data_IF_878404612617
#
_entry.id   IF_878404612617
#
_cell.length_a   1.000
_cell.length_b   1.000
_cell.length_c   1.000
_cell.angle_alpha   90.00
_cell.angle_beta   90.00
_cell.angle_gamma   90.00
#
_symmetry.space_group_name_H-M   'P 1'
#
loop_
_entity.id
_entity.type
_entity.pdbx_description
1 polymer ?
#
# COMPACT_ATOMS: atom_id res chain seq x y z
N UNK A 1 8.83 4.81 1.98
CA UNK A 1 9.34 6.08 0.94
C UNK A 1 8.34 6.50 0.79
N UNK A 2 8.56 8.12 0.17
CA UNK A 2 8.08 8.91 -0.41
C UNK A 2 7.97 9.00 -2.08
N UNK A 3 6.99 9.42 -2.43
CA UNK A 3 6.94 9.30 -4.11
C UNK A 3 6.29 11.43 -4.19
N UNK A 4 6.64 11.55 -5.16
CA UNK A 4 6.89 12.75 -5.85
C UNK A 4 5.15 12.64 -6.69
N UNK A 5 4.38 13.14 -7.07
CA UNK A 5 3.26 12.82 -8.20
C UNK A 5 2.11 12.03 -7.92
N UNK A 6 1.60 11.60 -8.58
CA UNK A 6 0.41 10.90 -8.27
C UNK A 6 0.84 9.15 -8.42
N UNK A 7 -0.77 8.45 -7.71
CA UNK A 7 -0.32 7.08 -7.87
C UNK A 7 -0.78 6.45 -9.33
N UNK A 8 0.10 5.80 -9.93
CA UNK A 8 -0.82 5.58 -11.23
C UNK A 8 -0.29 4.07 -11.47
N UNK A 9 -0.90 3.16 -12.37
CA UNK A 9 -0.12 1.94 -12.93
C UNK A 9 1.62 2.08 -12.95
N UNK A 10 2.12 2.51 -13.37
CA UNK A 10 3.48 3.11 -13.51
C UNK A 10 4.50 2.76 -12.24
N UNK A 11 3.72 4.21 -11.36
CA UNK A 11 4.23 4.18 -10.04
C UNK A 11 3.87 2.88 -9.40
N UNK A 12 2.68 2.39 -9.54
CA UNK A 12 2.47 1.24 -8.73
C UNK A 12 3.32 0.22 -9.30
N UNK A 13 3.26 -0.25 -9.89
CA UNK A 13 3.95 -1.77 -10.63
C UNK A 13 5.74 -1.43 -10.75
N UNK A 14 6.35 -0.21 -10.70
CA UNK A 14 7.66 -0.31 -9.95
C UNK A 14 7.98 -0.57 -8.83
N UNK A 15 6.94 0.23 -7.80
CA UNK A 15 6.82 0.11 -6.70
C UNK A 15 6.54 -1.70 -5.89
N UNK A 16 5.82 -1.63 -6.29
CA UNK A 16 4.87 -3.24 -6.44
C UNK A 16 6.83 -4.48 -6.82
N UNK A 17 7.04 -4.07 -7.92
CA UNK A 17 8.51 -5.23 -8.62
C UNK A 17 9.88 -4.65 -7.59
N UNK A 18 9.95 -3.39 -7.27
CA UNK A 18 10.99 -3.53 -6.69
C UNK A 18 11.30 -3.27 -5.43
N UNK A 19 10.12 -3.27 -4.55
CA UNK A 19 10.47 -3.27 -2.86
C UNK A 19 9.28 -4.38 -2.22
N UNK A 20 8.00 -4.67 -3.07
CA UNK A 20 6.77 -6.31 -2.74
C UNK A 20 7.85 -7.18 -2.86
N UNK A 21 7.47 -7.52 -3.97
CA UNK A 21 7.63 -8.74 -4.75
C UNK A 21 8.82 -9.46 -3.99
N UNK A 22 10.08 -8.71 -3.98
CA UNK A 22 11.26 -9.35 -3.38
C UNK A 22 11.34 -9.95 -1.50
N UNK A 23 9.96 -9.66 -1.31
CA UNK A 23 9.69 -10.07 0.19
C UNK A 23 8.40 -10.96 -0.14
N UNK A 24 7.75 -11.42 -1.20
CA UNK A 24 6.86 -12.24 -1.25
C UNK A 24 7.16 -13.56 -1.62
N UNK A 25 6.98 -14.64 -1.21
CA UNK A 25 6.87 -16.23 -1.53
C UNK A 25 5.36 -16.89 -1.84
N UNK A 26 5.33 -17.85 -1.97
CA UNK A 26 3.92 -18.98 -2.22
C UNK A 26 3.36 -18.79 -0.78
N UNK A 27 3.56 -18.72 0.41
CA UNK A 27 2.97 -18.84 1.59
C UNK A 27 1.91 -17.58 2.00
N UNK A 28 2.28 -16.51 0.65
CA UNK A 28 2.14 -15.01 0.70
C UNK A 28 0.89 -14.66 -0.11
N UNK A 29 -0.28 -14.00 0.31
CA UNK A 29 -1.58 -13.57 -0.22
C UNK A 29 -1.49 -12.00 -0.39
N UNK A 30 -1.46 -11.24 -1.28
CA UNK A 30 -1.27 -9.79 -1.33
C UNK A 30 -2.45 -9.68 -1.62
N UNK A 31 -3.83 -8.40 -0.66
CA UNK A 31 -4.72 -8.26 -0.65
C UNK A 31 -4.92 -6.89 -1.43
N UNK A 32 -5.58 -7.00 -2.18
CA UNK A 32 -6.05 -5.28 -3.22
C UNK A 32 -7.27 -4.40 -3.31
N UNK A 33 -7.12 -3.85 -2.83
CA UNK A 33 -8.31 -3.00 -2.93
C UNK A 33 -9.34 -2.83 -4.59
N UNK A 34 -10.08 -2.09 -5.10
CA UNK A 34 -10.26 -2.10 -6.05
C UNK A 34 -10.00 -0.91 -7.37
N UNK A 35 -8.58 -0.19 -6.61
CA UNK A 35 -8.34 0.88 -7.57
C UNK A 35 -7.99 0.37 -9.10
N UNK A 36 -8.64 1.82 -10.13
CA UNK A 36 -8.13 0.85 -11.72
C UNK A 36 -7.13 0.51 -11.63
N UNK A 37 -6.09 1.14 -11.26
CA UNK A 37 -4.82 0.74 -11.46
C UNK A 37 -4.40 -0.54 -10.88
N UNK A 38 -4.96 -1.45 -9.91
CA UNK A 38 -4.83 -2.26 -9.65
C UNK A 38 -5.11 -3.37 -10.37
N UNK A 39 -6.24 -3.40 -11.49
CA UNK A 39 -6.57 -4.36 -11.95
C UNK A 39 -5.90 -4.56 -13.32
N UNK A 40 -4.49 -3.90 -13.68
CA UNK A 40 -3.35 -4.11 -14.49
C UNK A 40 -3.35 -5.25 -14.73
N UNK A 41 -2.91 -5.84 -16.27
CA UNK A 41 -2.16 -7.30 -16.38
C UNK A 41 -0.66 -7.66 -15.43
N UNK A 42 0.40 -6.74 -15.53
CA UNK A 42 1.08 -6.11 -15.39
C UNK A 42 0.96 -6.92 -13.49
N UNK A 43 0.40 -5.88 -12.81
CA UNK A 43 0.44 -6.55 -11.58
C UNK A 43 -0.04 -7.56 -11.22
N UNK A 44 -0.78 -8.53 -11.69
CA UNK A 44 -1.22 -9.70 -11.39
C UNK A 44 -0.27 -11.10 -12.10
N UNK A 45 0.76 -10.76 -13.27
CA UNK A 45 1.95 -10.91 -13.49
C UNK A 45 3.12 -10.99 -12.61
N UNK A 46 3.08 -9.76 -11.92
CA UNK A 46 4.78 -9.47 -10.85
C UNK A 46 4.05 -10.45 -9.47
N UNK A 47 2.71 -10.69 -9.15
CA UNK A 47 2.60 -11.05 -7.78
C UNK A 47 2.97 -12.51 -7.79
N UNK A 48 2.26 -13.03 -9.10
CA UNK A 48 2.80 -14.58 -9.69
C UNK A 48 3.96 -14.85 -10.08
N UNK A 49 4.44 -14.08 -10.63
CA UNK A 49 6.07 -14.60 -10.59
C UNK A 49 6.98 -14.40 -9.27
N UNK A 50 6.49 -13.72 -7.95
CA UNK A 50 7.04 -13.77 -6.55
C UNK A 50 6.34 -14.88 -6.26
N UNK A 51 5.47 -15.76 -6.78
CA UNK A 51 5.24 -16.94 -6.42
C UNK A 51 3.74 -16.95 -5.40
N UNK A 52 3.04 -15.95 -5.07
CA UNK A 52 2.34 -14.98 -4.23
C UNK A 52 0.77 -14.77 -4.69
N UNK A 53 -0.06 -15.32 -4.07
CA UNK A 53 -1.15 -15.29 -4.21
C UNK A 53 -2.40 -13.75 -4.54
N UNK A 54 -2.88 -13.46 -5.14
CA UNK A 54 -3.89 -12.12 -5.53
C UNK A 54 -5.24 -12.67 -5.19
N UNK A 55 -5.38 -11.38 -4.18
CA UNK A 55 -7.01 -11.28 -3.51
C UNK A 55 -7.71 -10.34 -3.95
N UNK A 56 -8.58 -9.49 -4.30
CA UNK A 56 -9.19 -8.67 -4.35
C UNK A 56 -10.46 -8.63 -3.14
N UNK A 57 -10.48 -7.34 -2.96
CA UNK A 57 -11.70 -7.20 -1.50
C UNK A 57 -13.49 -7.03 -2.16
N UNK A 58 -13.75 -7.49 -2.05
CA UNK A 58 -15.07 -6.93 -2.53
C UNK A 58 -15.47 -5.36 -2.62
N UNK A 59 -16.40 -4.99 -3.57
CA UNK A 59 -16.06 -3.18 -3.88
C UNK A 59 -17.12 -2.68 -2.47
N UNK A 60 -16.35 -1.65 -2.11
CA UNK A 60 -17.03 -0.81 -1.31
C UNK A 60 -16.59 -1.18 0.28
N UNK A 61 -15.90 -2.33 0.51
CA UNK A 61 -15.76 -2.83 1.76
C UNK A 61 -14.20 -2.53 2.27
N UNK A 62 -14.35 -0.86 2.59
CA UNK A 62 -13.17 -0.49 3.58
C UNK A 62 -12.93 -1.07 5.00
N UNK A 63 -14.04 -1.57 5.73
CA UNK A 63 -14.19 -2.06 6.80
C UNK A 63 -13.15 -3.73 7.11
N UNK A 64 -12.79 -3.84 5.44
CA UNK A 64 -12.38 -5.41 5.32
C UNK A 64 -10.76 -4.85 5.11
N UNK A 65 -10.54 -3.53 5.27
CA UNK A 65 -9.09 -3.18 4.51
C UNK A 65 -8.36 -2.70 6.31
N UNK A 66 -7.60 -3.27 6.73
CA UNK A 66 -6.86 -2.86 8.08
C UNK A 66 -6.41 -1.82 8.13
N UNK A 67 -5.71 -1.12 6.55
CA UNK A 67 -5.07 0.05 6.58
C UNK A 67 -5.79 1.30 6.14
N UNK A 68 -7.03 1.08 6.85
CA UNK A 68 -7.99 2.28 6.69
C UNK A 68 -8.08 2.73 7.75
N UNK A 69 -7.29 2.49 8.92
CA UNK A 69 -7.25 2.51 10.51
C UNK A 69 -5.79 3.04 9.97
N UNK A 70 -5.24 2.99 9.88
CA UNK A 70 -3.44 3.41 9.81
C UNK A 70 -3.63 4.78 9.64
N UNK A 71 -4.39 4.57 8.10
CA UNK A 71 -4.33 5.93 7.30
C UNK A 71 -5.46 6.93 7.99
N UNK A 72 -6.36 6.47 8.77
CA UNK A 72 -6.89 7.84 9.35
C UNK A 72 -6.24 8.08 10.98
N UNK A 73 -5.42 6.84 11.20
CA UNK A 73 -4.46 7.85 12.14
C UNK A 73 -3.27 8.63 12.01
N UNK A 74 -2.97 8.70 10.35
CA UNK A 74 -2.11 9.44 10.60
C UNK A 74 -2.10 10.58 10.16
N UNK A 75 -3.57 10.54 9.16
CA UNK A 75 -4.23 11.59 8.65
C UNK A 75 -4.57 12.97 10.10
N UNK A 76 -5.07 12.25 11.69
CA UNK A 76 -4.86 13.19 12.11
C UNK A 76 -3.64 13.43 13.33
N UNK A 77 -2.38 12.58 12.92
CA UNK A 77 -0.99 13.08 13.33
C UNK A 77 -1.08 14.67 12.29
N UNK A 78 -1.18 14.48 11.36
CA UNK A 78 -1.17 15.68 10.05
C UNK A 78 -2.21 17.16 10.33
N UNK A 79 -2.92 16.31 10.55
CA UNK A 79 -4.08 17.34 11.57
C UNK A 79 -4.03 18.68 12.51
N UNK A 80 -2.87 17.66 13.71
CA UNK A 80 -2.59 18.14 14.75
C UNK A 80 -0.96 19.19 14.28
N UNK A 81 -0.28 18.76 13.68
CA UNK A 81 0.83 18.74 13.30
C UNK A 81 1.44 19.33 12.05
N UNK A 82 0.72 20.44 11.71
CA UNK A 82 0.39 20.71 9.80
C UNK A 82 1.84 20.97 8.91
N UNK A 83 3.21 21.52 10.58
CA UNK A 83 4.18 22.05 10.43
C UNK A 83 5.08 21.10 9.97
N UNK A 84 4.73 19.94 10.14
CA UNK A 84 5.66 18.56 10.58
C UNK A 84 5.69 17.88 8.85
N UNK A 85 6.89 17.73 8.85
CA UNK A 85 7.19 16.48 7.45
C UNK A 85 6.25 15.48 7.29
N UNK A 86 5.66 15.06 6.19
CA UNK A 86 5.35 14.11 5.98
C UNK A 86 6.17 12.47 6.36
N UNK A 87 7.24 13.09 5.78
CA UNK A 87 8.17 11.73 6.52
C UNK A 87 8.57 11.47 8.20
N UNK A 88 8.50 12.86 8.81
CA UNK A 88 8.79 12.74 9.54
C UNK A 88 7.46 12.17 10.64
N UNK A 89 6.03 12.32 9.93
CA UNK A 89 4.72 11.90 10.74
C UNK A 89 4.85 10.51 10.57
N UNK A 90 5.62 9.98 9.08
CA UNK A 90 5.71 8.76 9.05
C UNK A 90 6.51 7.64 10.10
N UNK A 91 7.70 8.20 10.19
CA UNK A 91 8.62 7.73 11.37
C UNK A 91 8.07 7.59 13.06
N UNK A 92 7.63 8.63 13.27
CA UNK A 92 6.85 8.35 14.62
C UNK A 92 5.60 7.62 14.59
N UNK A 93 4.61 7.18 13.30
CA UNK A 93 3.90 6.53 13.80
C UNK A 93 4.52 5.14 13.58
N UNK A 94 5.28 4.50 12.76
CA UNK A 94 6.44 3.37 13.01
C UNK A 94 6.88 3.14 14.01
N UNK A 95 7.39 4.02 14.99
CA UNK A 95 7.68 4.17 16.34
C UNK A 95 6.88 3.80 17.51
N UNK A 96 5.77 4.37 17.17
CA UNK A 96 4.56 4.15 18.63
C UNK A 96 3.63 2.69 18.35
N UNK A 97 3.98 2.06 16.65
CA UNK A 97 2.92 0.67 16.69
C UNK A 97 3.45 -0.45 16.25
N UNK A 98 4.78 -0.40 17.27
CA UNK A 98 5.39 -1.45 18.03
C UNK A 98 5.22 -1.88 19.62
#
# INVERSE_FOLDING_TARGET
MLFEGCCDALAFNTWLSEMLCPLLDDSHVVIMDNASFHKGSETAALIRASGASLLFLPPYSPDLNPIEKDFANIKRIRQYNAETSIDDIIKVYNTNSN
#
